data_IF_747476378507
#
_entry.id   IF_747476378507
#
_cell.length_a   1.000
_cell.length_b   1.000
_cell.length_c   1.000
_cell.angle_alpha   90.00
_cell.angle_beta   90.00
_cell.angle_gamma   90.00
#
_symmetry.space_group_name_H-M   'P 1'
#
loop_
_entity.id
_entity.type
_entity.pdbx_description
1 polymer ?
#
# COMPACT_ATOMS: atom_id res chain seq x y z
N UNK A 1 -17.35 -10.13 26.21
CA UNK A 1 -18.66 -10.91 26.52
C UNK A 1 -18.25 -12.24 27.74
N UNK A 2 -19.14 -11.73 28.73
CA UNK A 2 -18.98 -12.61 29.98
C UNK A 2 -19.19 -13.66 29.16
N UNK A 3 -18.12 -15.27 29.48
CA UNK A 3 -19.02 -16.14 29.04
C UNK A 3 -19.04 -17.19 30.19
N UNK A 4 -19.83 -17.78 30.96
CA UNK A 4 -19.38 -18.62 32.07
C UNK A 4 -18.52 -19.75 31.83
N UNK A 5 -17.69 -20.30 32.92
CA UNK A 5 -16.64 -21.11 32.79
C UNK A 5 -17.40 -22.21 32.31
N UNK A 6 -17.99 -22.95 32.38
CA UNK A 6 -18.80 -23.93 32.27
C UNK A 6 -19.48 -24.08 30.77
N UNK A 7 -19.69 -23.14 29.87
CA UNK A 7 -20.03 -23.03 28.70
C UNK A 7 -19.29 -22.71 27.85
N UNK A 8 -17.76 -22.33 28.36
CA UNK A 8 -16.62 -22.26 27.99
C UNK A 8 -16.26 -23.12 25.98
N UNK A 9 -16.64 -24.63 26.50
CA UNK A 9 -16.09 -25.55 25.84
C UNK A 9 -17.36 -26.08 24.86
N UNK A 10 -18.19 -25.22 24.51
CA UNK A 10 -19.49 -24.95 23.23
C UNK A 10 -19.59 -23.92 23.01
N UNK A 11 -18.98 -22.77 23.23
CA UNK A 11 -19.15 -21.53 22.46
C UNK A 11 -18.58 -21.73 20.89
N UNK A 12 -19.38 -21.27 20.43
CA UNK A 12 -19.35 -21.04 18.94
C UNK A 12 -18.02 -20.81 18.79
N UNK A 13 -17.17 -19.71 19.17
CA UNK A 13 -15.86 -19.67 18.65
C UNK A 13 -14.81 -20.73 18.88
N UNK A 14 -14.95 -21.76 19.31
CA UNK A 14 -14.04 -23.31 19.44
C UNK A 14 -14.54 -24.26 18.82
N UNK A 15 -15.49 -23.87 17.66
CA UNK A 15 -15.93 -25.10 16.50
C UNK A 15 -15.25 -25.54 16.23
N UNK A 16 -14.33 -26.26 15.95
CA UNK A 16 -13.46 -27.07 14.85
C UNK A 16 -12.33 -27.05 15.63
N UNK A 17 -11.77 -26.68 17.18
CA UNK A 17 -10.76 -27.00 18.05
C UNK A 17 -10.61 -27.89 18.63
N UNK A 18 -9.55 -28.90 18.87
CA UNK A 18 -9.23 -29.89 19.69
C UNK A 18 -8.84 -29.83 21.01
N UNK A 19 -8.32 -28.17 21.66
CA UNK A 19 -8.10 -27.98 22.75
C UNK A 19 -7.87 -26.49 23.37
N UNK A 20 -8.62 -25.66 23.84
CA UNK A 20 -8.23 -24.77 24.43
C UNK A 20 -7.53 -24.30 26.17
N UNK A 21 -7.00 -23.09 26.01
CA UNK A 21 -6.60 -22.56 27.17
C UNK A 21 -7.39 -21.56 27.49
N UNK A 22 -7.83 -21.37 29.44
CA UNK A 22 -8.37 -20.31 30.04
C UNK A 22 -7.09 -19.33 30.88
N UNK A 23 -7.18 -18.53 30.73
CA UNK A 23 -6.06 -17.89 31.81
C UNK A 23 -6.92 -17.16 32.93
N UNK A 24 -6.07 -18.07 34.13
CA UNK A 24 -6.67 -17.87 35.53
C UNK A 24 -7.37 -16.24 35.63
N UNK A 25 -6.32 -14.93 35.54
CA UNK A 25 -5.93 -13.97 35.93
C UNK A 25 -7.14 -12.94 35.08
N UNK A 26 -7.08 -13.36 33.69
CA UNK A 26 -7.75 -12.31 32.99
C UNK A 26 -9.41 -12.96 32.66
N UNK A 27 -9.94 -14.85 32.83
CA UNK A 27 -10.76 -15.22 32.37
C UNK A 27 -11.06 -15.21 30.91
N UNK A 28 -10.05 -15.18 29.68
CA UNK A 28 -10.20 -14.89 28.21
C UNK A 28 -9.74 -16.26 28.02
N UNK A 29 -10.46 -17.13 27.55
CA UNK A 29 -10.27 -18.36 26.86
C UNK A 29 -9.87 -18.43 25.09
N UNK A 30 -8.66 -19.33 24.59
CA UNK A 30 -8.63 -19.16 23.62
C UNK A 30 -7.99 -20.39 23.04
N UNK A 31 -8.49 -20.65 21.65
CA UNK A 31 -8.21 -22.10 21.10
C UNK A 31 -6.50 -22.74 20.94
N UNK A 32 -6.00 -23.83 21.35
CA UNK A 32 -4.66 -24.10 21.06
C UNK A 32 -4.79 -25.06 20.32
N UNK A 33 -3.80 -24.22 19.12
CA UNK A 33 -3.13 -25.39 18.06
C UNK A 33 -1.81 -26.19 18.24
N UNK A 34 -1.89 -27.26 17.91
CA UNK A 34 -1.55 -28.92 18.11
C UNK A 34 -0.09 -28.42 18.18
N UNK A 35 0.87 -27.20 17.70
CA UNK A 35 2.04 -26.78 17.08
C UNK A 35 2.97 -26.48 18.24
N UNK A 36 3.22 -26.87 19.28
CA UNK A 36 4.45 -26.44 20.45
C UNK A 36 5.86 -26.52 20.35
N UNK A 37 6.54 -25.33 20.06
CA UNK A 37 7.68 -25.45 21.08
C UNK A 37 8.00 -24.16 21.47
N UNK A 38 9.11 -23.82 22.66
CA UNK A 38 8.88 -22.80 23.47
C UNK A 38 9.90 -21.96 23.61
N UNK A 39 9.43 -20.59 24.01
CA UNK A 39 9.99 -19.42 23.98
C UNK A 39 11.26 -19.06 24.88
N UNK A 40 12.48 -18.90 25.26
CA UNK A 40 13.37 -18.88 25.93
C UNK A 40 13.64 -17.31 25.88
N UNK A 41 13.03 -16.46 27.08
CA UNK A 41 13.13 -15.09 26.99
C UNK A 41 14.56 -15.12 27.82
N UNK A 42 15.62 -14.01 27.05
CA UNK A 42 16.91 -13.38 27.54
C UNK A 42 16.98 -12.36 26.50
N UNK A 43 17.09 -11.46 27.89
CA UNK A 43 17.10 -9.55 27.40
C UNK A 43 18.33 -9.23 26.86
N UNK A 44 18.81 -7.77 26.55
CA UNK A 44 19.47 -7.10 25.61
C UNK A 44 21.05 -7.08 25.77
N UNK A 45 21.44 -7.19 24.53
CA UNK A 45 22.93 -6.50 24.43
C UNK A 45 22.96 -5.94 23.16
N UNK A 46 23.75 -4.85 22.82
CA UNK A 46 23.89 -3.83 22.13
C UNK A 46 25.32 -4.39 20.79
N UNK A 47 25.51 -3.97 19.55
CA UNK A 47 26.33 -3.53 18.52
C UNK A 47 27.68 -4.65 18.81
N UNK A 48 27.81 -5.58 17.56
CA UNK A 48 29.59 -5.48 17.27
C UNK A 48 29.20 -5.70 15.88
N UNK A 49 29.84 -4.93 14.89
CA UNK A 49 30.32 -5.66 13.72
C UNK A 49 30.64 -6.90 13.21
N UNK A 50 31.01 -7.71 12.54
CA UNK A 50 31.67 -8.55 12.19
C UNK A 50 31.24 -9.02 10.12
N UNK A 51 32.30 -8.94 9.40
CA UNK A 51 31.84 -8.98 7.89
C UNK A 51 32.36 -10.52 8.31
N UNK A 52 31.54 -11.44 7.11
CA UNK A 52 32.42 -12.21 6.43
C UNK A 52 32.07 -13.45 5.92
N UNK A 53 31.49 -13.30 4.46
CA UNK A 53 31.55 -14.46 4.04
C UNK A 53 30.73 -15.51 4.01
N UNK A 54 29.24 -16.06 3.32
CA UNK A 54 29.06 -17.68 3.30
C UNK A 54 28.74 -17.32 1.74
N UNK A 55 29.09 -18.17 1.24
CA UNK A 55 29.12 -18.50 -0.21
C UNK A 55 27.74 -19.44 -0.35
N UNK A 56 26.48 -19.00 -0.88
CA UNK A 56 25.49 -19.38 -1.75
C UNK A 56 25.68 -18.62 -3.43
N UNK A 57 25.63 -19.41 -4.15
CA UNK A 57 25.93 -19.27 -5.56
C UNK A 57 24.34 -18.56 -5.76
N UNK A 58 23.96 -17.37 -5.58
CA UNK A 58 22.98 -16.37 -6.40
C UNK A 58 24.06 -15.99 -7.21
N UNK A 59 23.58 -15.75 -8.48
CA UNK A 59 23.70 -15.51 -10.34
C UNK A 59 23.67 -13.99 -9.63
N UNK A 60 24.81 -13.30 -9.55
CA UNK A 60 25.21 -12.07 -9.47
C UNK A 60 25.00 -11.67 -10.58
N UNK A 61 24.27 -10.40 -11.20
CA UNK A 61 23.93 -9.68 -12.20
C UNK A 61 25.69 -8.51 -12.20
N UNK A 62 26.62 -8.97 -13.45
CA UNK A 62 27.71 -8.22 -12.95
C UNK A 62 27.26 -7.05 -13.08
N UNK A 63 28.05 -5.79 -12.70
CA UNK A 63 27.77 -4.10 -13.31
C UNK A 63 27.33 -4.01 -14.38
N UNK A 64 27.93 -4.19 -15.40
CA UNK A 64 27.14 -4.54 -16.66
C UNK A 64 25.72 -4.79 -16.72
N UNK A 65 25.11 -5.88 -16.49
CA UNK A 65 23.90 -6.40 -17.08
C UNK A 65 22.98 -5.63 -15.67
N UNK A 66 23.90 -4.57 -14.52
CA UNK A 66 22.22 -3.81 -13.64
C UNK A 66 22.73 -2.66 -14.71
N UNK A 67 23.48 -2.16 -15.47
CA UNK A 67 23.37 -0.89 -16.33
C UNK A 67 22.55 -1.46 -17.46
N UNK A 68 22.55 -2.49 -18.28
CA UNK A 68 21.88 -3.03 -19.25
C UNK A 68 20.03 -3.05 -18.64
N UNK A 69 20.39 -3.40 -17.40
CA UNK A 69 18.71 -3.71 -16.70
C UNK A 69 18.01 -2.11 -16.60
N UNK A 70 18.91 -1.24 -16.29
CA UNK A 70 18.66 0.18 -15.99
C UNK A 70 17.92 0.80 -17.23
N UNK A 71 19.21 0.60 -18.42
CA UNK A 71 19.06 0.94 -19.93
C UNK A 71 17.34 0.86 -20.24
N UNK A 72 17.51 -1.07 -20.28
CA UNK A 72 16.01 -1.42 -20.80
C UNK A 72 14.74 -1.03 -20.31
N UNK A 73 14.60 -0.65 -18.87
CA UNK A 73 13.88 -0.34 -17.53
C UNK A 73 13.47 1.36 -18.57
N UNK A 74 14.42 2.25 -18.44
CA UNK A 74 14.60 3.79 -18.97
C UNK A 74 13.83 3.79 -20.61
N UNK A 75 13.85 2.77 -21.58
CA UNK A 75 13.45 3.04 -22.74
C UNK A 75 11.71 2.54 -22.56
N UNK A 76 11.56 1.76 -21.70
CA UNK A 76 10.18 1.38 -21.13
C UNK A 76 9.47 1.95 -20.18
N UNK A 77 9.34 3.53 -21.33
CA UNK A 77 8.23 4.55 -20.12
C UNK A 77 7.45 4.29 -19.16
N UNK A 78 6.76 3.26 -19.82
CA UNK A 78 4.81 2.54 -18.89
C UNK A 78 5.75 1.98 -17.49
N UNK A 79 6.65 1.40 -17.33
CA UNK A 79 7.34 0.90 -16.78
C UNK A 79 7.62 2.50 -14.84
N UNK A 80 7.74 3.18 -15.18
CA UNK A 80 8.58 4.43 -14.18
C UNK A 80 7.62 5.65 -14.88
N UNK A 81 6.95 6.24 -15.74
CA UNK A 81 6.45 6.98 -16.02
C UNK A 81 5.07 6.89 -15.79
N UNK A 82 4.86 7.99 -14.61
CA UNK A 82 3.29 7.82 -13.68
C UNK A 82 2.67 8.43 -14.44
N UNK A 83 2.99 9.66 -15.49
CA UNK A 83 2.25 10.90 -15.80
C UNK A 83 1.94 10.12 -17.48
N UNK A 84 2.08 8.88 -17.96
CA UNK A 84 1.20 8.55 -18.65
C UNK A 84 -0.04 8.17 -18.78
N UNK A 85 -1.04 8.31 -19.22
CA UNK A 85 -2.64 7.65 -19.25
C UNK A 85 -2.75 6.02 -18.63
N UNK A 86 -3.56 5.68 -17.78
CA UNK A 86 -3.72 4.29 -17.71
C UNK A 86 -4.34 3.21 -18.67
N UNK A 87 -4.58 3.45 -19.55
CA UNK A 87 -5.19 2.74 -21.37
C UNK A 87 -3.06 2.71 -21.71
N UNK A 88 -2.42 3.23 -21.66
CA UNK A 88 -0.49 2.91 -21.86
C UNK A 88 0.13 2.12 -20.58
N UNK A 89 -0.54 1.86 -19.57
CA UNK A 89 0.20 1.80 -18.52
C UNK A 89 -0.33 0.44 -17.31
N UNK A 90 -1.51 0.37 -18.46
CA UNK A 90 -2.32 -1.14 -17.37
C UNK A 90 -1.46 -2.32 -17.19
N UNK A 91 -1.84 -3.38 -16.11
CA UNK A 91 -1.52 -4.46 -15.74
C UNK A 91 -0.93 -5.24 -16.99
N UNK A 92 -1.68 -5.43 -17.94
CA UNK A 92 -1.31 -6.41 -19.29
C UNK A 92 0.13 -5.63 -19.84
N UNK A 93 0.21 -4.85 -20.05
CA UNK A 93 1.17 -4.07 -20.55
C UNK A 93 2.43 -4.19 -19.64
N UNK A 94 2.27 -3.43 -18.76
CA UNK A 94 3.75 -3.50 -17.77
C UNK A 94 3.68 -5.21 -17.33
N UNK A 95 2.97 -6.09 -17.06
CA UNK A 95 3.68 -7.63 -17.23
C UNK A 95 4.13 -7.93 -18.33
N UNK A 96 3.60 -7.33 -19.37
CA UNK A 96 4.61 -7.61 -20.77
C UNK A 96 5.64 -7.18 -20.72
N UNK A 97 5.96 -6.08 -20.55
CA UNK A 97 7.20 -5.17 -20.51
C UNK A 97 8.20 -5.76 -19.84
N UNK A 98 8.05 -5.98 -18.11
CA UNK A 98 9.00 -6.69 -17.75
C UNK A 98 9.13 -8.28 -18.15
N UNK A 99 8.36 -8.39 -19.16
CA UNK A 99 8.46 -10.16 -19.85
C UNK A 99 9.78 -9.47 -20.54
N UNK A 100 9.44 -8.55 -21.48
CA UNK A 100 10.63 -8.16 -22.27
C UNK A 100 11.77 -7.43 -21.75
N UNK A 101 11.85 -6.87 -20.66
CA UNK A 101 12.76 -6.45 -20.03
C UNK A 101 13.93 -8.21 -19.47
N UNK A 102 13.09 -8.95 -19.05
CA UNK A 102 14.10 -10.41 -18.48
C UNK A 102 14.43 -11.08 -20.10
N UNK A 103 14.11 -10.62 -21.39
CA UNK A 103 14.44 -11.52 -22.13
C UNK A 103 15.66 -10.83 -22.47
N UNK A 104 15.61 -9.38 -22.77
CA UNK A 104 16.78 -8.75 -22.72
C UNK A 104 17.84 -8.85 -22.01
N UNK A 105 18.18 -8.90 -21.21
CA UNK A 105 18.86 -9.52 -20.05
C UNK A 105 19.30 -11.02 -20.17
N UNK A 106 19.04 -11.72 -21.93
CA UNK A 106 19.02 -12.95 -22.02
C UNK A 106 19.07 -13.83 -21.52
N UNK A 107 17.65 -13.70 -20.39
CA UNK A 107 16.87 -14.88 -19.64
C UNK A 107 18.16 -15.45 -18.86
N UNK A 108 19.16 -14.70 -18.29
CA UNK A 108 20.21 -15.18 -17.17
C UNK A 108 19.43 -14.97 -15.89
N UNK A 109 17.98 -14.21 -15.70
CA UNK A 109 17.74 -13.84 -14.55
C UNK A 109 16.07 -13.97 -14.91
N UNK A 110 14.90 -14.58 -13.46
CA UNK A 110 13.64 -14.42 -13.79
C UNK A 110 13.08 -13.16 -13.83
N UNK A 111 11.99 -12.73 -14.40
CA UNK A 111 10.63 -12.10 -14.45
C UNK A 111 10.93 -10.89 -12.63
N UNK A 112 10.59 -12.03 -11.95
CA UNK A 112 10.80 -11.31 -10.42
C UNK A 112 12.28 -10.91 -9.82
N UNK A 113 13.18 -11.48 -10.23
CA UNK A 113 14.70 -11.16 -9.82
C UNK A 113 15.02 -10.17 -10.72
N UNK A 114 14.49 -9.90 -11.83
CA UNK A 114 14.94 -8.53 -12.41
C UNK A 114 13.76 -7.30 -11.57
N UNK A 115 12.60 -7.54 -11.55
CA UNK A 115 11.93 -6.47 -10.88
C UNK A 115 12.65 -6.24 -9.59
N UNK A 116 13.10 -7.35 -8.68
CA UNK A 116 13.73 -7.58 -7.19
C UNK A 116 15.04 -6.75 -7.59
N UNK A 117 15.85 -7.11 -8.44
CA UNK A 117 17.47 -5.69 -8.73
C UNK A 117 16.96 -4.62 -9.13
N UNK A 118 16.08 -4.29 -10.13
CA UNK A 118 15.57 -3.16 -10.27
C UNK A 118 14.97 -2.16 -9.07
N UNK A 119 14.29 -2.90 -8.00
CA UNK A 119 14.05 -2.61 -6.67
C UNK A 119 14.94 -1.93 -5.92
N UNK A 120 15.98 -2.50 -5.96
CA UNK A 120 17.00 -2.40 -4.75
C UNK A 120 18.21 -1.26 -5.32
N UNK A 121 18.02 -1.33 -6.90
CA UNK A 121 18.88 -0.08 -7.35
C UNK A 121 17.86 1.17 -7.07
N UNK A 122 16.61 1.02 -7.23
CA UNK A 122 15.70 1.88 -7.22
C UNK A 122 16.00 2.54 -5.57
N UNK A 123 15.72 1.74 -5.04
CA UNK A 123 15.80 2.05 -3.44
C UNK A 123 17.26 2.79 -2.74
N UNK A 124 18.48 2.33 -3.39
CA UNK A 124 19.60 3.14 -3.64
C UNK A 124 19.64 4.76 -3.91
N UNK A 125 19.09 4.78 -4.90
CA UNK A 125 18.89 6.15 -5.61
C UNK A 125 18.07 6.72 -5.48
N UNK A 126 16.88 6.47 -4.79
CA UNK A 126 15.94 7.15 -3.61
C UNK A 126 16.31 7.77 -2.48
N UNK A 127 17.27 7.14 -1.51
CA UNK A 127 18.35 7.17 -0.48
C UNK A 127 19.01 8.55 -0.81
N UNK A 128 19.94 8.38 -2.14
CA UNK A 128 20.69 9.53 -2.64
C UNK A 128 19.99 10.59 -2.97
N UNK A 129 18.97 10.88 -3.70
CA UNK A 129 18.26 12.17 -3.44
C UNK A 129 17.42 12.84 -2.39
N UNK A 130 17.70 11.67 -1.68
CA UNK A 130 16.44 12.25 -0.15
C UNK A 130 17.82 12.83 0.34
N UNK A 131 18.96 12.08 0.21
CA UNK A 131 20.34 13.00 1.15
C UNK A 131 20.54 13.77 0.51
N UNK A 132 20.47 14.35 -1.31
CA UNK A 132 20.79 15.52 -1.65
C UNK A 132 19.93 16.77 -1.43
N UNK A 133 18.62 16.18 -1.30
CA UNK A 133 18.03 17.33 -1.05
C UNK A 133 17.29 17.82 0.37
N UNK A 134 18.28 17.22 1.30
CA UNK A 134 18.54 17.49 2.45
C UNK A 134 19.96 18.44 2.69
N UNK A 135 19.46 19.69 3.18
CA UNK A 135 20.29 20.99 2.77
C UNK A 135 21.73 21.02 3.68
N UNK A 136 22.28 19.48 4.39
CA UNK A 136 23.63 19.51 4.74
C UNK A 136 24.03 18.30 4.43
N UNK A 137 23.96 18.20 3.46
CA UNK A 137 25.09 16.99 2.43
C UNK A 137 26.13 17.85 1.92
N UNK A 138 27.51 17.99 2.17
CA UNK A 138 28.62 18.07 1.58
C UNK A 138 29.02 17.42 0.52
N UNK A 139 28.94 17.93 -0.81
CA UNK A 139 29.22 17.09 -2.01
C UNK A 139 30.41 16.72 -1.99
N UNK A 140 30.79 15.59 -1.38
CA UNK A 140 31.92 14.68 -1.22
C UNK A 140 32.08 13.69 -1.35
N UNK A 141 31.47 12.62 -2.22
CA UNK A 141 31.14 11.12 -1.95
C UNK A 141 31.17 10.29 -3.23
N UNK A 142 31.85 9.26 -3.51
CA UNK A 142 32.05 9.01 -5.26
C UNK A 142 30.47 8.71 -5.21
N UNK A 143 30.36 9.49 -6.56
CA UNK A 143 29.29 9.33 -7.15
C UNK A 143 28.94 7.82 -7.46
N UNK A 144 27.40 7.60 -6.93
CA UNK A 144 27.16 5.93 -7.03
C UNK A 144 27.10 5.79 -8.90
N UNK A 145 27.73 4.64 -9.52
CA UNK A 145 28.04 4.01 -10.75
C UNK A 145 26.81 4.35 -11.81
N UNK A 146 25.78 3.90 -11.11
CA UNK A 146 24.61 4.10 -11.56
C UNK A 146 23.51 5.11 -11.55
N UNK A 147 23.97 6.08 -10.86
CA UNK A 147 23.62 7.75 -10.49
C UNK A 147 22.84 8.31 -11.82
N UNK A 148 23.97 8.36 -12.72
CA UNK A 148 23.70 9.16 -14.40
C UNK A 148 22.33 8.33 -15.11
N UNK A 149 22.93 6.96 -15.26
CA UNK A 149 21.51 6.17 -15.94
C UNK A 149 20.13 6.02 -14.91
N UNK A 150 19.73 6.12 -14.16
CA UNK A 150 18.96 6.63 -13.05
C UNK A 150 18.10 7.94 -13.17
N UNK A 151 18.79 9.17 -13.58
CA UNK A 151 18.93 10.65 -13.52
C UNK A 151 16.82 10.90 -13.71
N UNK A 152 16.52 9.72 -15.16
CA UNK A 152 14.98 9.78 -15.41
C UNK A 152 14.47 9.53 -14.51
N UNK A 153 14.46 8.74 -12.96
CA UNK A 153 13.62 8.08 -12.00
C UNK A 153 13.61 10.06 -10.71
N UNK A 154 14.09 11.00 -11.03
CA UNK A 154 14.79 11.99 -10.32
C UNK A 154 13.73 12.40 -9.70
N UNK A 155 12.53 12.81 -10.65
CA UNK A 155 11.06 13.71 -10.40
C UNK A 155 10.27 13.08 -9.42
N UNK A 156 10.15 11.31 -9.59
CA UNK A 156 9.19 10.58 -8.98
C UNK A 156 9.89 10.45 -7.48
N UNK A 157 11.04 10.98 -7.34
CA UNK A 157 12.01 10.56 -6.20
C UNK A 157 11.81 11.36 -5.29
N UNK A 158 11.51 12.91 -5.68
CA UNK A 158 11.16 13.77 -5.60
C UNK A 158 9.99 14.73 -4.81
N UNK A 159 8.65 13.93 -5.78
CA UNK A 159 7.18 14.38 -5.03
C UNK A 159 7.08 14.01 -3.75
N UNK A 160 6.96 14.80 -2.67
CA UNK A 160 6.60 14.82 -1.57
C UNK A 160 5.24 14.32 -1.76
N UNK A 161 5.17 12.85 -0.87
CA UNK A 161 3.70 12.44 -0.72
C UNK A 161 3.31 13.28 0.39
N UNK A 162 2.16 13.96 0.56
CA UNK A 162 1.42 14.87 1.66
C UNK A 162 0.94 13.85 2.42
N UNK A 163 0.99 12.65 2.65
CA UNK A 163 0.76 11.60 3.54
C UNK A 163 1.65 11.19 4.50
N UNK A 164 1.41 11.44 6.00
CA UNK A 164 2.27 10.20 6.76
C UNK A 164 2.33 8.76 6.48
N UNK A 165 2.02 8.38 5.48
CA UNK A 165 2.19 7.06 4.78
C UNK A 165 3.03 6.69 4.19
N UNK A 166 3.93 5.88 4.49
CA UNK A 166 5.29 5.11 3.97
C UNK A 166 4.41 4.57 2.82
N UNK A 167 4.58 5.00 1.72
CA UNK A 167 4.05 4.01 0.63
C UNK A 167 4.74 2.91 0.24
N UNK A 168 4.14 2.00 0.99
CA UNK A 168 4.64 0.40 0.99
C UNK A 168 4.12 0.35 -1.23
N UNK A 169 4.66 0.51 -1.86
CA UNK A 169 4.37 0.77 -3.45
C UNK A 169 4.35 -1.45 -3.33
N UNK A 170 3.33 -1.61 -3.93
CA UNK A 170 2.76 -2.29 -4.90
C UNK A 170 3.53 -4.24 -4.31
N UNK A 171 3.70 -5.15 -3.92
CA UNK A 171 4.17 -6.44 -4.32
C UNK A 171 2.80 -6.70 -5.22
N UNK A 172 3.47 -7.04 -6.28
CA UNK A 172 2.98 -7.99 -7.41
C UNK A 172 2.87 -9.12 -6.67
N UNK A 173 2.22 -10.32 -6.24
CA UNK A 173 2.33 -11.83 -5.08
C UNK A 173 1.96 -12.68 -6.76
N UNK A 174 3.27 -12.92 -7.38
CA UNK A 174 2.90 -14.06 -8.23
C UNK A 174 3.54 -15.19 -7.38
N UNK A 175 2.87 -16.21 -6.91
CA UNK A 175 3.32 -17.46 -6.34
C UNK A 175 4.34 -18.38 -6.90
N UNK A 176 5.08 -18.43 -6.22
CA UNK A 176 5.90 -20.21 -6.72
C UNK A 176 6.78 -20.24 -6.12
N UNK A 177 6.86 -21.58 -5.46
CA UNK A 177 7.76 -22.22 -4.29
C UNK A 177 9.00 -22.18 -4.36
N UNK A 178 9.54 -21.96 -3.21
CA UNK A 178 10.44 -22.58 -2.51
C UNK A 178 11.14 -22.44 -0.91
N UNK A 179 11.36 -22.99 0.15
CA UNK A 179 11.91 -22.91 0.97
C UNK A 179 12.55 -22.04 1.71
N UNK A 180 12.51 -21.37 2.74
CA UNK A 180 13.47 -21.00 4.07
C UNK A 180 13.08 -19.52 4.63
N UNK A 181 12.89 -19.49 5.84
CA UNK A 181 11.87 -18.98 6.63
C UNK A 181 12.34 -17.26 7.28
N UNK A 182 11.23 -16.32 6.92
CA UNK A 182 11.58 -14.95 7.70
C UNK A 182 10.09 -14.57 7.64
N UNK A 183 9.62 -14.19 9.12
CA UNK A 183 8.74 -13.50 9.77
C UNK A 183 7.50 -13.74 9.28
N UNK A 184 6.27 -14.28 9.04
CA UNK A 184 5.07 -13.59 8.72
C UNK A 184 4.63 -12.41 9.98
N UNK A 185 4.55 -11.26 9.96
CA UNK A 185 3.80 -10.03 10.05
C UNK A 185 2.60 -10.57 9.63
N UNK A 186 1.59 -10.54 10.06
CA UNK A 186 -0.31 -10.92 9.59
C UNK A 186 -0.75 -9.88 8.48
N UNK A 187 -0.54 -10.42 7.16
CA UNK A 187 -1.07 -10.32 5.96
C UNK A 187 -1.87 -11.15 5.83
N UNK A 188 -3.61 -10.88 6.02
CA UNK A 188 -4.39 -11.76 5.80
C UNK A 188 -5.38 -10.91 5.23
N UNK A 189 -5.41 -9.85 5.21
CA UNK A 189 -6.37 -8.71 4.54
C UNK A 189 -6.10 -7.64 3.12
N UNK A 190 -4.87 -7.89 3.06
CA UNK A 190 -4.52 -7.06 2.04
C UNK A 190 -4.72 -7.64 0.52
N UNK A 191 -4.67 -8.90 0.53
CA UNK A 191 -4.95 -9.92 -1.12
C UNK A 191 -6.05 -9.32 -1.47
N UNK A 192 -7.34 -9.38 -0.70
CA UNK A 192 -8.40 -8.75 -0.84
C UNK A 192 -8.69 -7.81 -1.86
N UNK A 193 -8.29 -6.43 -1.01
CA UNK A 193 -8.36 -4.92 -1.37
C UNK A 193 -7.43 -4.46 -2.53
N UNK A 194 -5.99 -5.36 -2.71
CA UNK A 194 -5.30 -5.07 -4.20
C UNK A 194 -5.80 -5.88 -5.06
N UNK A 195 -6.19 -7.07 -4.93
CA UNK A 195 -7.14 -7.63 -5.93
C UNK A 195 -8.61 -6.97 -6.65
N UNK A 196 -9.06 -6.09 -5.49
CA UNK A 196 -10.52 -4.80 -5.80
C UNK A 196 -10.00 -3.98 -6.51
N UNK A 197 -8.81 -2.79 -6.17
CA UNK A 197 -8.22 -2.27 -6.75
C UNK A 197 -7.53 -2.28 -7.93
N UNK A 198 -6.63 -3.56 -8.20
CA UNK A 198 -7.07 -3.47 -9.86
C UNK A 198 -7.80 -4.51 -10.51
N UNK A 199 -8.85 -4.86 -10.42
CA UNK A 199 -10.14 -4.96 -10.87
C UNK A 199 -11.07 -3.74 -10.64
N UNK A 200 -10.65 -2.62 -10.16
CA UNK A 200 -11.43 -1.26 -10.49
C UNK A 200 -9.76 -0.98 -11.56
N UNK A 201 -9.08 -0.68 -11.28
CA UNK A 201 -8.32 -0.37 -12.92
C UNK A 201 -8.32 -0.89 -13.73
N UNK A 202 -8.41 -2.48 -13.84
CA UNK A 202 -9.07 -2.55 -15.21
C UNK A 202 -10.13 -2.56 -16.11
N UNK A 203 -11.09 -2.81 -14.97
CA UNK A 203 -12.29 -2.39 -15.43
C UNK A 203 -12.86 -0.79 -16.38
N UNK A 204 -11.81 0.24 -15.51
CA UNK A 204 -11.83 1.39 -15.99
C UNK A 204 -10.78 1.68 -17.17
N UNK A 205 -9.97 0.72 -17.70
CA UNK A 205 -8.89 0.65 -18.82
C UNK A 205 -9.62 -0.17 -19.86
N UNK A 206 -10.83 -0.83 -19.57
CA UNK A 206 -11.33 -1.32 -20.65
C UNK A 206 -13.29 -0.46 -20.86
N UNK A 207 -12.10 0.37 -22.11
CA UNK A 207 -13.66 1.31 -22.63
C UNK A 207 -14.55 0.49 -23.20
N UNK A 208 -15.48 -0.65 -22.35
CA UNK A 208 -16.70 -0.27 -22.43
C UNK A 208 -17.33 0.47 -22.36
N UNK A 209 -18.00 1.02 -23.46
CA UNK A 209 -19.11 2.23 -22.80
C UNK A 209 -20.16 1.53 -22.45
N UNK A 210 -20.05 1.36 -21.35
CA UNK A 210 -21.58 0.49 -20.51
C UNK A 210 -22.24 2.06 -20.49
N UNK A 211 -23.63 2.10 -21.57
CA UNK A 211 -24.42 3.01 -21.09
C UNK A 211 -24.77 3.23 -19.60
N UNK A 212 -24.04 3.45 -18.85
CA UNK A 212 -24.48 3.71 -17.20
C UNK A 212 -25.83 4.34 -17.45
N UNK A 213 -27.03 3.69 -17.39
CA UNK A 213 -28.36 4.19 -17.10
C UNK A 213 -28.40 4.83 -16.04
N UNK A 214 -27.96 6.14 -15.48
CA UNK A 214 -27.89 6.44 -14.35
C UNK A 214 -29.53 7.31 -14.62
N UNK A 215 -29.90 7.38 -13.23
CA UNK A 215 -31.03 7.82 -12.84
C UNK A 215 -31.49 9.40 -13.35
N UNK A 216 -32.26 9.42 -14.10
CA UNK A 216 -32.68 11.43 -14.70
C UNK A 216 -32.12 11.79 -12.99
N UNK A 217 -31.54 12.62 -13.55
CA UNK A 217 -30.57 14.18 -12.66
C UNK A 217 -32.01 14.72 -11.85
N UNK A 218 -32.03 14.46 -10.72
CA UNK A 218 -33.30 15.25 -9.71
C UNK A 218 -32.99 16.63 -10.29
N UNK A 219 -34.64 16.73 -10.65
CA UNK A 219 -34.92 18.03 -10.83
C UNK A 219 -34.74 19.02 -9.58
N UNK A 220 -33.86 20.14 -9.22
CA UNK A 220 -33.73 20.66 -8.70
C UNK A 220 -35.22 21.73 -8.08
N UNK A 221 -35.89 21.68 -6.69
CA UNK A 221 -37.11 22.03 -6.40
C UNK A 221 -36.35 23.64 -5.87
N UNK A 222 -37.57 24.50 -5.41
CA UNK A 222 -37.43 25.54 -4.70
C UNK A 222 -36.90 25.50 -3.60
N UNK A 223 -36.77 24.34 -2.37
CA UNK A 223 -36.03 23.59 -1.31
C UNK A 223 -34.58 23.47 -1.84
N UNK A 224 -34.32 22.91 -2.66
CA UNK A 224 -32.65 23.00 -3.17
C UNK A 224 -31.92 24.29 -3.47
N UNK A 225 -33.06 24.89 -4.37
CA UNK A 225 -32.49 26.48 -4.57
C UNK A 225 -32.07 27.03 -3.11
N UNK A 226 -33.39 27.37 -2.11
CA UNK A 226 -33.48 27.73 -0.86
C UNK A 226 -31.95 27.30 0.14
N UNK A 227 -31.89 25.60 -0.07
CA UNK A 227 -30.62 25.23 1.32
C UNK A 227 -29.05 25.19 -0.06
N UNK A 228 -28.97 25.90 -1.34
CA UNK A 228 -28.06 26.20 -1.96
C UNK A 228 -27.52 27.54 -1.86
N UNK A 229 -28.09 28.65 -1.43
CA UNK A 229 -28.58 29.93 -1.34
C UNK A 229 -27.45 30.05 0.14
N UNK A 230 -28.62 29.55 1.29
CA UNK A 230 -28.50 29.37 2.61
C UNK A 230 -26.99 28.72 2.58
N UNK A 231 -26.30 27.95 1.81
CA UNK A 231 -25.09 26.76 2.39
C UNK A 231 -24.18 27.61 1.70
N UNK A 232 -24.12 28.58 0.71
CA UNK A 232 -23.56 29.56 0.52
C UNK A 232 -23.27 30.84 1.50
N UNK A 233 -24.30 31.02 1.60
CA UNK A 233 -24.09 32.47 3.05
C UNK A 233 -23.42 31.86 4.60
N UNK A 234 -23.24 30.59 4.73
CA UNK A 234 -23.35 29.82 5.82
C UNK A 234 -21.35 29.73 5.16
N UNK A 235 -21.07 29.22 4.29
CA UNK A 235 -19.63 29.50 3.66
C UNK A 235 -18.52 30.87 3.89
N UNK A 236 -19.33 31.75 4.15
CA UNK A 236 -18.44 33.46 4.00
C UNK A 236 -18.30 33.55 5.84
N UNK A 237 -19.22 32.54 6.70
CA UNK A 237 -19.16 32.97 8.06
C UNK A 237 -17.80 31.82 9.08
N UNK A 238 -17.13 32.64 9.76
CA UNK A 238 -16.23 31.85 10.43
C UNK A 238 -16.90 30.25 11.40
N UNK A 239 -15.98 29.69 11.23
CA UNK A 239 -16.03 28.03 11.62
C UNK A 239 -16.88 28.16 13.26
N UNK A 240 -16.95 28.96 13.92
CA UNK A 240 -17.53 28.95 15.71
C UNK A 240 -18.86 29.18 15.16
N UNK A 241 -19.29 30.72 14.20
CA UNK A 241 -20.44 31.33 14.13
C UNK A 241 -20.92 30.83 12.93
N UNK A 242 -20.79 29.76 12.13
CA UNK A 242 -21.26 29.11 11.33
C UNK A 242 -21.92 27.66 12.13
N UNK A 243 -21.30 27.35 12.49
CA UNK A 243 -21.96 26.09 14.02
C UNK A 243 -22.88 26.64 14.77
N UNK A 244 -23.03 27.60 15.17
CA UNK A 244 -23.75 28.26 15.83
C UNK A 244 -25.00 28.48 15.12
N UNK A 245 -25.20 29.06 14.13
CA UNK A 245 -26.44 29.28 13.04
C UNK A 245 -27.13 28.03 12.60
N UNK A 246 -25.87 26.77 12.28
CA UNK A 246 -26.65 25.61 12.39
C UNK A 246 -27.50 25.09 13.22
N UNK A 247 -26.79 25.24 14.31
CA UNK A 247 -27.65 24.74 15.24
C UNK A 247 -28.92 25.32 15.34
N UNK A 248 -28.93 26.54 15.28
CA UNK A 248 -30.02 27.35 15.71
C UNK A 248 -31.36 26.78 14.67
N UNK A 249 -30.80 26.61 13.18
CA UNK A 249 -31.91 26.07 12.12
C UNK A 249 -32.41 24.79 12.58
N UNK A 250 -31.65 23.70 13.18
CA UNK A 250 -32.01 22.27 13.97
C UNK A 250 -32.69 22.88 14.91
N UNK A 251 -33.07 23.74 15.81
CA UNK A 251 -33.20 23.89 17.25
C UNK A 251 -34.79 24.02 16.32
N UNK A 252 -35.15 25.09 15.46
CA UNK A 252 -36.13 25.94 14.82
C UNK A 252 -36.54 24.38 13.71
N UNK A 253 -36.28 23.49 13.46
CA UNK A 253 -36.92 22.27 12.80
C UNK A 253 -37.85 21.42 13.50
N UNK A 254 -36.56 21.07 14.82
CA UNK A 254 -36.73 20.12 16.00
C UNK A 254 -38.41 20.99 16.12
N UNK A 255 -37.87 22.22 16.85
CA UNK A 255 -39.82 22.85 17.13
C UNK A 255 -41.03 22.27 16.32
N UNK A 256 -40.83 23.35 15.56
CA UNK A 256 -41.99 22.77 14.32
C UNK A 256 -42.56 21.08 13.92
N UNK A 257 -41.56 20.26 14.36
CA UNK A 257 -41.45 19.04 14.06
C UNK A 257 -42.38 18.29 15.23
N UNK A 258 -41.88 19.10 16.65
CA UNK A 258 -42.52 18.45 17.77
C UNK A 258 -44.25 18.94 18.18
N UNK A 259 -44.66 19.84 17.58
CA UNK A 259 -45.84 20.64 17.57
C UNK A 259 -46.51 19.85 16.92
N UNK A 260 -46.26 19.12 15.79
CA UNK A 260 -47.11 18.28 15.04
C UNK A 260 -47.07 16.67 15.65
N UNK A 261 -46.92 16.67 16.87
CA UNK A 261 -47.09 15.25 17.42
C UNK A 261 -47.97 15.41 18.52
#
# INVERSE_FOLDING_TARGET
MICEQAEIGKHACLKGYTQYITEPDTLYFYPLLDFVMPIHLSEPNSCEKRRNSDEGLKTKLSHDDEETLILEVQLREPLWNYKLPLSQRNLKITKKLWQEVANALNGKITVNEVKTKFKSLHDTYRRIIRLETSASARKNGKKWLHYDSMEFLRDSCLLKTTSNIEIDDFEDVENESNSGPRNKRKKSNFEKSASAIDKIANALCDNNDVPVNLPPIPVPDEIDAFLSMLGCQLRELGLRKRRKIMKKFLDIIYDALAEHT
#
